data_IF_351773419976
#
_entry.id   IF_351773419976
#
_cell.length_a   1.000
_cell.length_b   1.000
_cell.length_c   1.000
_cell.angle_alpha   90.00
_cell.angle_beta   90.00
_cell.angle_gamma   90.00
#
_symmetry.space_group_name_H-M   'P 1'
#
loop_
_entity.id
_entity.type
_entity.pdbx_description
1 polymer ?
#
# COMPACT_ATOMS: atom_id res chain seq x y z
N UNK A 1 -29.38 7.24 3.63
CA UNK A 1 -27.94 6.27 3.59
C UNK A 1 -28.07 5.72 2.14
N UNK A 2 -28.86 5.15 0.98
CA UNK A 2 -28.41 4.78 -0.38
C UNK A 2 -28.38 5.49 -1.21
N UNK A 3 -28.67 6.95 -1.08
CA UNK A 3 -28.43 8.36 -1.86
C UNK A 3 -26.65 8.39 -1.22
N UNK A 4 -26.30 8.33 -0.40
CA UNK A 4 -25.08 8.48 -0.09
C UNK A 4 -23.90 7.82 -0.57
N UNK A 5 -24.53 6.35 -0.37
CA UNK A 5 -23.32 5.48 -1.19
C UNK A 5 -23.68 5.33 -2.65
N UNK A 6 -24.84 5.59 -2.94
CA UNK A 6 -25.11 5.76 -4.88
C UNK A 6 -23.72 6.78 -5.04
N UNK A 7 -23.54 8.75 -4.02
CA UNK A 7 -22.73 9.65 -5.02
C UNK A 7 -21.72 9.07 -4.17
N UNK A 8 -21.06 8.20 -3.04
CA UNK A 8 -19.59 7.36 -3.45
C UNK A 8 -19.35 6.51 -4.26
N UNK A 9 -20.27 5.48 -4.63
CA UNK A 9 -19.99 4.62 -5.66
C UNK A 9 -19.81 5.17 -6.99
N UNK A 10 -20.36 6.57 -7.33
CA UNK A 10 -20.56 7.32 -8.55
C UNK A 10 -18.89 7.61 -8.73
N UNK A 11 -18.66 8.37 -7.51
CA UNK A 11 -17.31 9.37 -7.27
C UNK A 11 -16.24 8.62 -7.18
N UNK A 12 -16.32 7.23 -6.85
CA UNK A 12 -15.13 6.05 -6.93
C UNK A 12 -15.34 5.74 -8.64
N UNK A 13 -16.45 5.48 -9.21
CA UNK A 13 -16.28 4.57 -10.52
C UNK A 13 -15.34 5.59 -11.31
N UNK A 14 -15.87 6.84 -11.14
CA UNK A 14 -15.44 8.20 -11.85
C UNK A 14 -14.04 8.35 -12.13
N UNK A 15 -13.33 8.54 -10.56
CA UNK A 15 -12.23 8.09 -10.17
C UNK A 15 -11.65 7.64 -10.68
N UNK A 16 -11.51 5.73 -10.73
CA UNK A 16 -11.13 4.68 -11.31
C UNK A 16 -11.49 4.58 -12.78
N UNK A 17 -12.52 5.47 -13.83
CA UNK A 17 -12.05 5.15 -14.68
C UNK A 17 -10.78 6.76 -15.51
N UNK A 18 -11.11 7.50 -14.62
CA UNK A 18 -10.02 8.22 -15.11
C UNK A 18 -8.96 8.09 -14.50
N UNK A 19 -8.65 7.71 -13.62
CA UNK A 19 -6.89 6.84 -13.06
C UNK A 19 -6.49 5.73 -14.58
N UNK A 20 -7.98 4.93 -14.93
CA UNK A 20 -7.15 3.86 -15.71
C UNK A 20 -7.49 4.68 -16.84
N UNK A 21 -7.64 5.61 -17.45
CA UNK A 21 -7.25 6.48 -18.53
C UNK A 21 -6.21 6.80 -18.74
N UNK A 22 -6.12 7.60 -17.62
CA UNK A 22 -4.52 8.29 -17.43
C UNK A 22 -3.06 7.34 -17.36
N UNK A 23 -3.27 6.17 -16.74
CA UNK A 23 -2.17 5.02 -16.52
C UNK A 23 -2.65 4.52 -18.29
N UNK A 24 -3.68 4.41 -19.09
CA UNK A 24 -3.74 3.70 -20.44
C UNK A 24 -3.10 4.91 -21.65
N UNK A 25 -2.92 5.67 -20.94
CA UNK A 25 -2.75 7.19 -22.02
C UNK A 25 -1.47 7.24 -21.53
N UNK A 26 -0.68 7.13 -20.53
CA UNK A 26 1.17 7.17 -20.35
C UNK A 26 1.65 5.54 -20.42
N UNK A 27 1.02 4.23 -20.17
CA UNK A 27 1.78 3.71 -21.05
C UNK A 27 1.57 3.81 -22.59
N UNK A 28 0.63 4.12 -23.35
CA UNK A 28 0.66 4.29 -24.90
C UNK A 28 1.48 5.14 -25.38
N UNK A 29 2.30 6.28 -24.35
CA UNK A 29 3.03 7.39 -24.81
C UNK A 29 4.43 6.89 -24.30
N UNK A 30 4.47 5.76 -23.64
CA UNK A 30 6.03 5.24 -23.35
C UNK A 30 6.60 4.81 -24.19
N UNK A 31 7.90 5.14 -24.62
CA UNK A 31 8.80 4.21 -25.95
C UNK A 31 8.94 2.99 -25.58
N UNK A 32 8.05 2.33 -26.54
CA UNK A 32 8.67 0.81 -26.72
C UNK A 32 7.57 0.10 -27.45
N UNK A 33 8.08 -0.94 -28.12
CA UNK A 33 6.50 -2.24 -28.72
C UNK A 33 6.85 -3.20 -27.51
N UNK A 34 5.69 -3.24 -27.30
CA UNK A 34 5.23 -4.33 -25.92
C UNK A 34 5.46 -5.67 -27.22
N UNK A 35 5.46 -5.99 -28.32
CA UNK A 35 5.32 -6.89 -29.12
C UNK A 35 7.29 -7.34 -29.24
N UNK A 36 8.00 -5.89 -29.37
CA UNK A 36 9.34 -6.36 -29.45
C UNK A 36 10.20 -6.61 -28.11
N UNK A 37 9.35 -5.77 -27.05
CA UNK A 37 9.96 -5.84 -25.73
C UNK A 37 9.88 -7.68 -25.24
N UNK A 38 8.75 -8.29 -25.44
CA UNK A 38 7.74 -9.63 -25.24
C UNK A 38 9.36 -10.61 -26.19
N UNK A 39 9.19 -10.23 -27.50
CA UNK A 39 10.20 -10.84 -28.32
C UNK A 39 11.91 -10.93 -27.96
N UNK A 40 12.10 -10.00 -27.34
CA UNK A 40 13.36 -9.86 -27.38
C UNK A 40 13.92 -8.83 -28.26
N UNK A 41 15.49 -8.37 -28.22
CA UNK A 41 16.17 -7.06 -28.93
C UNK A 41 16.53 -8.11 -30.79
N UNK A 42 16.34 -9.25 -30.37
CA UNK A 42 16.98 -10.20 -31.71
C UNK A 42 15.92 -10.56 -32.61
N UNK A 43 14.42 -9.88 -32.59
CA UNK A 43 13.02 -10.40 -32.58
C UNK A 43 12.98 -9.98 -34.20
N UNK A 44 12.96 -11.01 -35.07
CA UNK A 44 12.93 -10.94 -36.59
C UNK A 44 11.69 -9.89 -36.84
N UNK A 45 11.36 -8.96 -37.80
CA UNK A 45 10.42 -7.67 -38.10
C UNK A 45 8.70 -8.70 -38.36
N UNK A 46 9.07 -9.53 -39.15
CA UNK A 46 8.12 -10.17 -39.40
C UNK A 46 7.47 -11.07 -38.43
N UNK A 47 7.55 -11.49 -37.56
CA UNK A 47 7.55 -12.30 -35.89
C UNK A 47 6.78 -10.92 -35.21
N UNK A 48 7.75 -9.91 -34.96
CA UNK A 48 7.45 -8.54 -34.36
C UNK A 48 5.61 -8.61 -34.75
N UNK A 49 5.79 -7.90 -36.06
CA UNK A 49 4.41 -7.86 -37.14
C UNK A 49 3.62 -8.61 -36.65
N UNK A 50 3.72 -10.20 -37.00
CA UNK A 50 2.57 -11.23 -36.53
C UNK A 50 2.20 -10.96 -34.93
N UNK A 51 2.80 -10.71 -33.89
CA UNK A 51 2.38 -10.71 -32.53
C UNK A 51 2.02 -9.26 -32.01
N UNK A 52 2.15 -8.15 -32.87
CA UNK A 52 1.36 -6.80 -32.87
C UNK A 52 0.01 -7.19 -32.90
N UNK A 53 -0.13 -7.98 -34.37
CA UNK A 53 -1.33 -8.09 -35.15
C UNK A 53 -2.54 -9.05 -33.81
N UNK A 54 -2.01 -10.22 -33.38
CA UNK A 54 -2.31 -11.31 -32.33
C UNK A 54 -2.51 -10.79 -30.76
N UNK A 55 -1.67 -9.51 -30.68
CA UNK A 55 -2.00 -9.10 -29.65
C UNK A 55 -3.18 -7.13 -29.83
N UNK A 56 -3.31 -7.22 -30.98
CA UNK A 56 -4.42 -6.32 -30.91
C UNK A 56 -3.65 -4.89 -31.16
N UNK A 57 -2.13 -4.84 -30.87
CA UNK A 57 -1.38 -3.42 -30.82
C UNK A 57 -1.72 -2.30 -31.93
N UNK A 58 -2.18 -2.96 -32.88
CA UNK A 58 -2.38 -1.87 -34.15
C UNK A 58 -3.60 -1.99 -34.35
N UNK A 59 -5.15 -1.96 -33.50
CA UNK A 59 -6.55 -1.11 -33.61
C UNK A 59 -6.01 -0.18 -32.89
N UNK A 60 -7.30 0.53 -33.06
CA UNK A 60 -7.36 2.10 -32.73
C UNK A 60 -7.72 1.93 -31.27
N UNK A 61 -6.65 2.98 -30.23
CA UNK A 61 -6.65 3.12 -29.00
C UNK A 61 -7.57 3.00 -28.59
N UNK A 62 -8.75 4.06 -28.69
CA UNK A 62 -9.80 3.88 -27.83
C UNK A 62 -10.76 2.58 -28.04
N UNK A 63 -10.13 1.35 -29.04
CA UNK A 63 -10.58 0.54 -28.96
C UNK A 63 -10.36 -0.70 -28.43
N UNK A 64 -8.86 -0.42 -28.36
CA UNK A 64 -8.05 -1.33 -27.32
C UNK A 64 -8.60 -0.90 -25.24
N UNK A 65 -8.68 0.28 -25.20
CA UNK A 65 -9.08 0.52 -23.60
C UNK A 65 -10.40 0.17 -23.59
N UNK A 66 -11.16 0.25 -24.40
CA UNK A 66 -13.08 -0.27 -24.33
C UNK A 66 -12.73 -1.75 -23.73
N UNK A 67 -11.85 -2.72 -25.20
CA UNK A 67 -11.69 -3.94 -24.74
C UNK A 67 -11.27 -4.25 -23.55
N UNK A 68 -10.26 -3.91 -23.32
CA UNK A 68 -9.49 -3.76 -22.06
C UNK A 68 -10.21 -3.91 -20.90
N UNK A 69 -11.00 -2.71 -21.16
CA UNK A 69 -11.82 -2.22 -19.95
C UNK A 69 -12.90 -3.21 -19.36
N UNK A 70 -13.60 -3.81 -21.00
CA UNK A 70 -14.80 -4.50 -20.79
C UNK A 70 -14.43 -5.89 -20.22
N UNK A 71 -13.10 -6.34 -20.46
CA UNK A 71 -12.75 -7.58 -19.75
C UNK A 71 -12.18 -7.45 -18.74
N UNK A 72 -11.54 -5.92 -18.17
CA UNK A 72 -11.87 -6.17 -16.49
C UNK A 72 -13.08 -6.22 -15.67
N UNK A 73 -14.09 -5.72 -16.32
CA UNK A 73 -15.47 -5.76 -15.66
C UNK A 73 -15.76 -7.27 -15.93
N UNK A 74 -15.58 -7.99 -16.41
CA UNK A 74 -15.84 -9.50 -17.10
C UNK A 74 -15.25 -10.32 -15.94
N UNK A 75 -13.98 -9.80 -14.85
CA UNK A 75 -13.21 -10.54 -14.46
C UNK A 75 -11.80 -10.81 -15.19
N UNK A 76 -11.65 -10.73 -16.83
CA UNK A 76 -10.61 -10.89 -17.10
C UNK A 76 -9.31 -9.78 -16.88
N UNK A 77 -8.40 -9.67 -16.47
CA UNK A 77 -7.60 -8.82 -16.19
C UNK A 77 -6.55 -8.83 -17.22
N UNK A 78 -6.30 -9.83 -18.34
CA UNK A 78 -5.16 -10.35 -19.52
C UNK A 78 -4.07 -10.93 -18.33
N UNK A 79 -3.24 -11.01 -19.58
CA UNK A 79 -1.51 -10.94 -19.59
C UNK A 79 -0.80 -9.98 -19.50
N UNK A 80 0.54 -10.76 -18.54
CA UNK A 80 1.31 -9.36 -18.32
C UNK A 80 2.11 -10.06 -19.54
N UNK A 81 2.67 -8.91 -20.58
CA UNK A 81 3.39 -9.01 -21.41
C UNK A 81 4.59 -9.34 -20.84
N UNK A 82 5.41 -8.76 -19.73
CA UNK A 82 6.79 -8.89 -18.95
C UNK A 82 6.77 -10.43 -18.53
N UNK A 83 5.74 -11.06 -17.45
CA UNK A 83 6.35 -12.23 -17.05
C UNK A 83 5.44 -13.27 -17.48
N UNK A 84 4.28 -12.92 -18.89
CA UNK A 84 3.67 -13.83 -19.32
C UNK A 84 2.84 -14.73 -18.58
N UNK A 85 1.97 -14.40 -17.73
CA UNK A 85 1.16 -15.31 -16.80
C UNK A 85 0.01 -13.97 -16.28
N UNK A 86 -1.21 -14.77 -16.03
CA UNK A 86 -2.37 -13.93 -15.66
C UNK A 86 -2.06 -12.91 -14.87
N UNK A 87 -2.58 -11.88 -14.99
CA UNK A 87 -2.72 -10.79 -14.38
C UNK A 87 -3.40 -10.87 -12.72
N UNK A 88 -4.58 -11.10 -12.70
CA UNK A 88 -4.77 -12.05 -11.51
C UNK A 88 -4.35 -12.63 -11.11
N UNK A 89 -3.70 -13.62 -11.37
CA UNK A 89 -2.35 -14.85 -10.48
C UNK A 89 -1.52 -13.90 -9.66
N UNK A 90 -1.40 -13.08 -10.59
CA UNK A 90 -0.05 -12.54 -10.69
C UNK A 90 -0.31 -11.58 -8.83
N UNK A 91 -1.28 -10.63 -9.26
CA UNK A 91 -2.30 -9.72 -8.24
C UNK A 91 -2.36 -10.98 -6.85
N UNK A 92 -2.89 -12.15 -6.97
CA UNK A 92 -3.55 -12.70 -5.82
C UNK A 92 -2.15 -13.58 -4.95
N UNK A 93 -1.06 -13.78 -5.65
CA UNK A 93 0.03 -14.26 -5.11
C UNK A 93 1.15 -12.65 -3.90
N UNK A 94 0.48 -11.27 -4.63
CA UNK A 94 1.12 -10.09 -3.98
C UNK A 94 0.20 -10.06 -2.82
N UNK A 95 -1.27 -10.36 -3.03
CA UNK A 95 -2.56 -9.89 -1.88
C UNK A 95 -2.04 -11.13 -0.60
N UNK A 96 -1.23 -12.39 -0.76
CA UNK A 96 -0.70 -13.55 0.00
C UNK A 96 0.38 -12.75 0.94
N UNK A 97 1.07 -11.64 0.69
CA UNK A 97 2.18 -11.13 1.33
C UNK A 97 1.80 -9.48 1.62
N UNK A 98 1.01 -8.81 0.62
CA UNK A 98 0.75 -7.36 1.22
C UNK A 98 -0.26 -7.20 2.01
N UNK A 99 -1.59 -8.37 2.14
CA UNK A 99 -2.65 -8.01 3.21
C UNK A 99 -2.63 -8.11 4.23
N UNK A 100 -1.54 -9.38 4.69
CA UNK A 100 -1.17 -9.94 5.89
C UNK A 100 -0.19 -8.62 6.91
N UNK A 101 0.38 -8.25 5.43
CA UNK A 101 2.27 -6.76 6.02
C UNK A 101 1.42 -6.13 6.66
N UNK A 102 -0.11 -5.46 5.51
CA UNK A 102 -1.01 -4.31 6.20
C UNK A 102 -1.62 -4.27 7.34
N UNK A 103 -2.12 -5.70 7.35
CA UNK A 103 -2.89 -5.72 9.01
C UNK A 103 -2.39 -5.69 10.39
N UNK A 104 -0.62 -6.65 9.71
CA UNK A 104 -0.06 -6.08 10.71
C UNK A 104 0.46 -4.69 11.19
N UNK A 105 1.05 -4.32 10.62
CA UNK A 105 1.48 -2.99 10.64
C UNK A 105 0.41 -1.99 11.25
N UNK A 106 -0.84 -1.86 10.73
CA UNK A 106 -1.92 -1.49 11.15
C UNK A 106 -2.51 -1.65 12.66
N UNK A 107 -2.64 -2.87 12.84
CA UNK A 107 -2.41 -3.55 14.07
C UNK A 107 -1.53 -3.42 15.39
N UNK A 108 -0.23 -3.36 15.07
CA UNK A 108 1.08 -2.94 15.61
C UNK A 108 0.79 -1.00 15.85
N UNK A 109 0.73 -0.11 14.65
CA UNK A 109 0.28 1.39 14.64
C UNK A 109 -0.73 1.83 15.70
N UNK A 110 -2.01 0.24 15.95
CA UNK A 110 -3.40 1.01 16.55
C UNK A 110 -2.64 0.79 18.11
N UNK A 111 -2.42 -0.23 18.12
CA UNK A 111 -2.01 -1.44 19.36
C UNK A 111 -0.98 0.14 20.13
N UNK A 112 -0.11 0.44 19.68
CA UNK A 112 0.89 1.30 20.33
C UNK A 112 0.44 3.01 20.42
N UNK A 113 -0.27 3.35 19.21
CA UNK A 113 -0.83 4.95 19.31
C UNK A 113 -1.47 4.89 20.50
N UNK A 114 -2.94 3.96 20.75
CA UNK A 114 -3.97 4.26 21.34
C UNK A 114 -3.64 4.26 23.02
N UNK A 115 -2.41 3.16 23.52
CA UNK A 115 -1.95 3.76 24.96
C UNK A 115 -1.29 5.01 24.71
N UNK A 116 -0.28 5.08 23.92
CA UNK A 116 0.40 6.22 23.89
C UNK A 116 -0.41 7.26 24.38
N UNK A 117 -2.00 8.01 23.48
CA UNK A 117 -2.16 8.84 23.09
C UNK A 117 -3.02 9.34 24.61
N UNK A 118 -3.53 8.39 24.86
CA UNK A 118 -4.46 7.86 26.30
C UNK A 118 -3.63 8.41 26.99
N UNK A 119 -2.68 8.09 27.51
CA UNK A 119 -1.67 8.19 28.42
C UNK A 119 -0.78 10.15 28.69
N UNK A 120 -0.67 9.73 27.11
CA UNK A 120 -0.36 11.36 26.96
C UNK A 120 -1.89 12.69 28.09
N UNK A 121 -3.14 11.78 26.75
CA UNK A 121 -4.15 12.98 27.19
C UNK A 121 -4.51 12.83 28.96
N UNK A 122 -4.49 11.61 29.55
CA UNK A 122 -4.50 11.53 30.78
C UNK A 122 -3.68 12.31 32.02
N UNK A 123 -2.26 12.65 31.20
CA UNK A 123 -1.35 13.59 32.02
C UNK A 123 -0.92 14.70 31.40
N UNK A 124 -1.68 15.41 30.32
CA UNK A 124 -2.02 16.66 29.81
C UNK A 124 -1.16 17.71 30.57
N UNK A 125 -0.02 18.09 29.80
CA UNK A 125 1.08 19.30 30.43
C UNK A 125 1.71 18.48 31.76
N UNK A 126 1.79 17.72 32.22
CA UNK A 126 2.59 16.87 32.93
C UNK A 126 4.18 16.31 31.79
N UNK A 127 5.38 15.84 32.67
CA UNK A 127 6.19 15.39 32.22
C UNK A 127 5.98 13.99 30.92
N UNK A 128 5.08 13.33 31.51
CA UNK A 128 4.38 12.01 30.89
C UNK A 128 3.98 12.81 29.47
N UNK A 129 3.27 13.55 29.43
CA UNK A 129 2.51 14.47 28.07
C UNK A 129 3.58 14.75 27.07
N UNK A 130 4.81 15.09 28.12
CA UNK A 130 5.82 15.94 26.88
C UNK A 130 6.78 14.81 26.95
N UNK A 131 7.07 14.04 26.94
CA UNK A 131 7.72 12.44 26.51
C UNK A 131 7.37 11.83 25.23
N UNK A 132 6.00 11.90 25.30
CA UNK A 132 5.13 11.02 24.40
C UNK A 132 5.00 12.11 22.98
N UNK A 133 4.71 13.10 23.66
CA UNK A 133 4.61 14.52 22.03
C UNK A 133 6.08 14.14 21.84
N UNK A 134 7.27 14.88 22.49
CA UNK A 134 8.65 14.30 21.95
C UNK A 134 8.78 13.33 21.20
N UNK A 135 8.72 12.17 21.81
CA UNK A 135 8.66 11.07 20.98
C UNK A 135 8.25 11.03 19.53
N UNK A 136 6.53 11.20 19.29
CA UNK A 136 6.00 11.57 18.45
C UNK A 136 6.64 12.05 17.32
N UNK A 137 7.13 13.46 17.77
CA UNK A 137 7.93 14.75 16.84
C UNK A 137 9.11 13.97 15.92
N UNK A 138 10.17 13.01 17.01
CA UNK A 138 10.90 12.67 16.70
C UNK A 138 10.40 11.38 15.35
N UNK A 139 9.51 10.30 15.76
CA UNK A 139 8.90 9.67 14.66
C UNK A 139 8.01 10.35 13.25
N UNK A 140 7.74 11.83 13.45
CA UNK A 140 7.10 12.47 12.36
C UNK A 140 7.80 13.13 11.66
N UNK A 141 9.13 13.60 12.15
CA UNK A 141 10.63 14.18 11.55
C UNK A 141 11.35 13.34 10.42
N UNK A 142 11.46 11.71 11.30
CA UNK A 142 12.34 11.05 10.27
C UNK A 142 11.60 10.51 8.98
N UNK A 143 12.36 10.65 7.96
CA UNK A 143 11.50 10.11 7.07
C UNK A 143 11.49 8.52 6.83
N UNK A 144 10.25 7.98 6.35
CA UNK A 144 9.52 6.61 6.45
C UNK A 144 10.93 5.96 5.58
N UNK A 145 11.22 6.17 4.41
CA UNK A 145 12.45 5.14 3.91
C UNK A 145 13.54 5.03 4.45
N UNK A 146 14.15 6.68 5.34
CA UNK A 146 15.15 6.27 5.93
C UNK A 146 14.99 5.79 7.27
N UNK A 147 14.04 5.74 8.06
CA UNK A 147 13.74 4.75 9.07
C UNK A 147 13.55 3.49 8.99
N UNK A 148 13.52 3.10 7.38
CA UNK A 148 13.66 1.72 7.07
C UNK A 148 14.79 0.57 6.88
N UNK A 149 15.64 1.92 5.74
CA UNK A 149 17.01 1.83 5.51
C UNK A 149 18.01 1.49 7.33
N UNK A 150 17.48 2.24 7.69
CA UNK A 150 18.34 1.88 9.47
C UNK A 150 17.67 0.83 10.16
N UNK A 151 16.52 0.37 9.71
CA UNK A 151 15.95 -0.82 10.47
C UNK A 151 17.06 -1.94 9.96
N UNK A 152 17.02 -1.93 8.89
CA UNK A 152 17.02 -2.94 7.58
C UNK A 152 19.15 -3.30 8.29
N UNK A 153 19.55 -1.88 7.85
CA UNK A 153 21.52 -2.11 8.22
C UNK A 153 21.39 -2.26 9.79
N UNK A 154 20.48 -2.01 10.93
CA UNK A 154 21.28 -2.84 12.21
C UNK A 154 19.92 -4.09 12.36
N UNK A 155 19.21 -4.06 12.20
CA UNK A 155 18.58 -5.53 12.57
C UNK A 155 18.85 -6.82 11.44
N UNK A 156 18.81 -6.30 10.28
CA UNK A 156 19.34 -7.52 8.80
C UNK A 156 20.82 -7.75 8.81
N UNK A 157 21.19 -6.45 8.69
CA UNK A 157 22.94 -6.29 8.28
C UNK A 157 24.10 -6.85 9.23
N UNK A 158 23.56 -5.87 10.47
CA UNK A 158 24.53 -6.15 11.48
C UNK A 158 24.21 -6.55 12.76
N UNK A 159 23.18 -6.75 13.04
CA UNK A 159 22.54 -7.70 14.31
C UNK A 159 21.74 -9.36 13.64
N UNK A 160 21.74 -9.41 12.21
CA UNK A 160 21.52 -10.46 11.50
C UNK A 160 20.14 -11.13 12.22
N UNK A 161 19.41 -10.64 12.54
CA UNK A 161 18.21 -11.23 13.52
C UNK A 161 17.29 -11.59 12.55
N UNK A 162 16.87 -10.97 11.21
CA UNK A 162 16.07 -10.96 10.65
C UNK A 162 17.04 -11.24 9.05
N UNK A 163 15.82 -11.29 7.60
CA UNK A 163 17.02 -11.32 6.39
C UNK A 163 15.90 -10.15 5.83
N UNK A 164 17.29 -9.82 4.95
CA UNK A 164 17.08 -8.53 4.29
C UNK A 164 15.91 -8.50 3.13
N UNK A 165 15.57 -9.67 2.91
CA UNK A 165 14.61 -9.64 2.36
C UNK A 165 13.93 -11.10 1.74
N UNK A 166 13.04 -11.20 0.95
CA UNK A 166 12.11 -12.87 0.52
C UNK A 166 11.13 -13.00 1.80
N UNK A 167 10.05 -14.03 1.28
CA UNK A 167 8.88 -14.08 2.17
C UNK A 167 9.22 -16.12 1.84
N UNK A 168 9.27 -16.33 2.98
CA UNK A 168 9.54 -18.31 3.10
C UNK A 168 7.89 -18.62 2.80
N UNK A 169 7.09 -18.19 2.45
CA UNK A 169 5.85 -18.31 2.36
C UNK A 169 5.25 -18.89 3.67
N UNK A 170 3.48 -19.32 3.78
CA UNK A 170 3.00 -19.36 4.51
C UNK A 170 2.91 -20.96 5.66
N UNK A 171 3.66 -21.50 4.65
CA UNK A 171 4.22 -22.91 5.26
C UNK A 171 4.48 -22.93 6.82
N UNK A 172 5.36 -22.02 6.95
CA UNK A 172 5.90 -21.74 8.44
C UNK A 172 5.41 -20.16 8.81
N UNK A 173 4.41 -20.14 8.87
CA UNK A 173 3.65 -19.48 9.66
C UNK A 173 4.75 -18.74 10.34
N UNK A 174 5.34 -18.83 11.35
CA UNK A 174 6.37 -18.28 12.78
C UNK A 174 7.32 -17.69 11.53
N UNK A 175 8.02 -18.02 10.88
CA UNK A 175 9.42 -18.07 9.75
C UNK A 175 8.63 -16.77 8.98
N UNK A 176 7.58 -16.63 8.15
CA UNK A 176 6.36 -15.73 7.64
C UNK A 176 5.80 -14.37 8.38
N UNK A 177 5.70 -14.77 9.90
CA UNK A 177 5.55 -13.71 10.64
C UNK A 177 7.00 -13.10 10.98
N UNK A 178 8.07 -13.64 11.10
CA UNK A 178 9.45 -13.25 11.24
C UNK A 178 9.86 -12.33 10.15
N UNK A 179 9.58 -12.24 8.60
CA UNK A 179 10.12 -11.98 7.90
C UNK A 179 9.14 -10.67 7.31
N UNK A 180 8.10 -10.56 8.20
CA UNK A 180 7.29 -9.36 8.29
C UNK A 180 7.46 -8.80 9.56
N UNK A 181 8.06 -9.03 9.96
CA UNK A 181 8.46 -7.96 11.08
C UNK A 181 8.89 -6.72 11.21
N UNK A 182 10.13 -6.71 10.59
CA UNK A 182 10.73 -5.45 9.88
C UNK A 182 9.97 -4.44 9.34
N UNK A 183 9.49 -4.96 8.42
CA UNK A 183 8.63 -4.12 7.13
C UNK A 183 7.31 -3.14 8.34
N UNK A 184 6.76 -4.55 8.93
CA UNK A 184 5.51 -3.83 9.56
C UNK A 184 6.15 -2.68 10.44
N UNK A 185 6.93 -3.27 11.52
CA UNK A 185 7.76 -1.79 12.96
C UNK A 185 7.76 -1.09 11.67
N UNK A 186 8.48 -0.76 10.39
CA UNK A 186 9.19 0.60 9.70
C UNK A 186 7.50 1.09 9.69
N UNK A 187 7.01 0.15 8.63
CA UNK A 187 5.62 1.23 8.53
C UNK A 187 4.70 1.63 9.66
N UNK A 188 4.60 0.92 11.03
CA UNK A 188 3.92 0.87 12.34
C UNK A 188 4.06 2.05 12.78
N UNK A 189 5.60 2.48 13.03
CA UNK A 189 5.89 3.03 14.15
C UNK A 189 5.54 5.01 13.44
N UNK A 190 5.93 5.13 12.12
CA UNK A 190 6.04 6.56 11.74
C UNK A 190 4.28 7.04 12.41
N UNK A 191 3.38 5.83 11.68
CA UNK A 191 2.04 5.91 11.60
C UNK A 191 1.63 5.70 13.02
N UNK A 192 2.12 5.29 14.09
CA UNK A 192 1.54 5.16 15.16
C UNK A 192 1.79 6.81 16.08
N UNK A 193 3.24 7.29 15.76
CA UNK A 193 3.63 8.60 16.13
C UNK A 193 2.26 9.42 15.68
N UNK A 194 1.77 9.49 14.33
CA UNK A 194 0.80 10.04 14.14
C UNK A 194 -0.34 10.19 14.60
N UNK A 195 -0.93 8.49 14.79
CA UNK A 195 -2.19 8.20 15.31
C UNK A 195 -2.15 8.92 17.01
N UNK A 196 -1.04 8.56 17.53
CA UNK A 196 -1.16 8.96 18.38
C UNK A 196 -1.62 10.60 19.09
N UNK A 197 -0.54 10.90 18.42
CA UNK A 197 -0.71 12.70 18.44
C UNK A 197 -2.47 13.22 18.01
N UNK A 198 -3.44 12.59 17.21
CA UNK A 198 -4.71 12.59 16.73
C UNK A 198 -5.56 12.17 18.27
N UNK A 199 -5.26 11.10 18.16
CA UNK A 199 -5.41 10.23 19.71
C UNK A 199 -5.71 11.23 20.67
N UNK A 200 -4.51 11.67 21.41
CA UNK A 200 -4.59 12.74 22.30
C UNK A 200 -5.40 13.76 22.14
N UNK A 201 -4.99 14.98 21.00
CA UNK A 201 -5.89 15.77 20.24
C UNK A 201 -7.08 15.49 21.14
N UNK A 202 -8.11 14.74 20.21
CA UNK A 202 -9.51 14.26 20.26
C UNK A 202 -9.44 14.19 21.54
N UNK A 203 -9.33 13.24 22.48
CA UNK A 203 -9.58 12.75 23.60
C UNK A 203 -9.21 14.06 24.84
N UNK A 204 -8.47 14.89 24.56
CA UNK A 204 -8.65 16.69 25.21
C UNK A 204 -9.20 17.09 25.38
N UNK A 205 -10.04 17.22 23.52
CA UNK A 205 -11.43 17.50 22.85
C UNK A 205 -12.61 17.24 23.60
N UNK A 206 -12.76 15.82 23.44
CA UNK A 206 -13.68 15.23 24.65
C UNK A 206 -13.60 15.37 25.79
N UNK A 207 -12.78 15.19 26.65
CA UNK A 207 -12.66 15.27 27.81
C UNK A 207 -13.37 17.04 29.01
N UNK A 208 -13.42 17.68 27.81
CA UNK A 208 -13.83 19.02 27.84
C UNK A 208 -15.48 19.27 27.55
N UNK A 209 -15.85 17.76 27.41
CA UNK A 209 -16.90 18.12 26.69
C UNK A 209 -18.17 17.80 28.17
N UNK A 210 -19.50 18.56 28.51
CA UNK A 210 -20.50 18.63 29.47
C UNK A 210 -20.89 17.14 29.82
N UNK A 211 -21.08 16.22 28.98
CA UNK A 211 -21.60 14.87 28.78
C UNK A 211 -20.43 14.09 29.68
N UNK A 212 -19.03 13.97 29.29
CA UNK A 212 -17.93 13.55 30.04
C UNK A 212 -18.28 14.26 32.09
N UNK A 213 -18.23 15.57 32.24
CA UNK A 213 -18.42 16.20 33.51
C UNK A 213 -19.64 15.38 34.14
N UNK A 214 -20.78 15.21 33.72
CA UNK A 214 -22.00 14.35 34.04
C UNK A 214 -21.70 13.22 34.58
N UNK A 215 -20.81 12.47 33.71
CA UNK A 215 -20.32 11.11 34.17
C UNK A 215 -19.38 10.67 34.58
N UNK A 216 -19.01 12.25 35.60
CA UNK A 216 -17.83 11.56 36.28
C UNK A 216 -18.29 11.90 37.99
#
# INVERSE_FOLDING_TARGET
MLGYALKRLTSLALSLLVASLVIFLVVEVAPGDPASYMLGLNAQPDTVAALRNELGLDLPKWQRYLSWLGGMLSGDFGTSYTYRTPVAQMVADRITVSLPLALYALGLSTLIALPAGIYAAARRGKAGDAAVIGATQLGIAIPNFWFAMLLVLLFALKLRWFSAGGFPGWESPLMALKSLTLPAVALALPQAAILARVMRSSLIDILSEDFIRTAR
#
